data_IF_569013314676
#
_entry.id   IF_569013314676
#
_cell.length_a   1.000
_cell.length_b   1.000
_cell.length_c   1.000
_cell.angle_alpha   90.00
_cell.angle_beta   90.00
_cell.angle_gamma   90.00
#
_symmetry.space_group_name_H-M   'P 1'
#
loop_
_entity.id
_entity.type
_entity.pdbx_description
1 polymer ?
#
# COMPACT_ATOMS: atom_id res chain seq x y z
N UNK A 1 -27.56 15.25 -14.61
CA UNK A 1 -26.41 15.28 -15.06
C UNK A 1 -26.06 13.81 -15.50
N UNK A 2 -24.99 13.77 -16.18
CA UNK A 2 -24.50 12.64 -16.68
C UNK A 2 -22.79 12.18 -16.02
N UNK A 3 -23.24 11.32 -14.89
CA UNK A 3 -21.88 10.61 -14.30
C UNK A 3 -21.21 9.70 -15.37
N UNK A 4 -20.30 10.18 -15.80
CA UNK A 4 -19.31 8.83 -16.25
C UNK A 4 -18.94 8.43 -15.43
N UNK A 5 -19.10 6.62 -15.53
CA UNK A 5 -18.97 5.61 -14.67
C UNK A 5 -17.35 6.11 -14.62
N UNK A 6 -16.42 6.07 -13.32
CA UNK A 6 -14.81 5.98 -13.01
C UNK A 6 -14.93 4.69 -13.44
N UNK A 7 -13.50 4.21 -14.48
CA UNK A 7 -13.13 3.51 -14.81
C UNK A 7 -11.37 3.39 -15.10
N UNK A 8 -10.84 2.50 -14.80
CA UNK A 8 -9.25 2.79 -14.48
C UNK A 8 -8.79 3.20 -16.10
N UNK A 9 -7.90 4.02 -16.59
CA UNK A 9 -7.55 4.22 -17.76
C UNK A 9 -6.91 3.29 -18.52
N UNK A 10 -7.07 3.67 -19.95
CA UNK A 10 -6.55 2.01 -20.93
C UNK A 10 -5.17 2.50 -21.43
N UNK A 11 -4.35 1.66 -21.26
CA UNK A 11 -2.80 2.05 -22.46
C UNK A 11 -2.59 3.46 -21.64
N UNK A 12 -1.20 3.78 -22.31
CA UNK A 12 -0.20 4.72 -22.10
C UNK A 12 -1.37 6.06 -22.08
N UNK A 13 -2.09 6.93 -21.47
CA UNK A 13 -2.32 8.26 -20.65
C UNK A 13 -1.32 9.60 -20.60
N UNK A 14 -0.19 9.13 -19.59
CA UNK A 14 0.46 10.13 -19.29
C UNK A 14 1.68 9.72 -19.56
N UNK A 15 1.69 8.53 -18.13
CA UNK A 15 3.23 8.01 -17.93
C UNK A 15 3.70 6.72 -18.82
N UNK A 16 3.35 5.22 -18.52
CA UNK A 16 2.91 4.34 -18.64
C UNK A 16 2.14 3.42 -19.52
N UNK A 17 2.29 2.08 -20.24
CA UNK A 17 1.09 1.47 -20.72
C UNK A 17 0.47 1.31 -19.13
N UNK A 18 0.77 1.21 -17.98
CA UNK A 18 0.41 0.55 -16.72
C UNK A 18 -0.06 1.57 -15.91
N UNK A 19 -0.60 2.71 -17.02
CA UNK A 19 -1.40 3.90 -16.44
C UNK A 19 -2.48 3.53 -15.35
N UNK A 20 -3.37 2.42 -15.82
CA UNK A 20 -4.71 1.72 -15.02
C UNK A 20 -4.11 0.92 -14.37
N UNK A 21 -3.25 0.75 -14.10
CA UNK A 21 -2.60 -0.66 -13.05
C UNK A 21 -2.55 0.09 -11.54
N UNK A 22 -2.25 -0.98 -11.00
CA UNK A 22 -2.07 -1.03 -9.49
C UNK A 22 0.22 -0.53 -9.74
N UNK A 23 0.54 0.14 -9.78
CA UNK A 23 1.73 1.05 -9.86
C UNK A 23 2.10 1.85 -9.31
N UNK A 24 3.45 2.59 -9.46
CA UNK A 24 4.14 4.14 -8.73
C UNK A 24 3.12 4.91 -8.47
N UNK A 25 2.36 5.12 -8.88
CA UNK A 25 1.24 5.98 -7.85
C UNK A 25 0.35 5.28 -6.86
N UNK A 26 -0.48 4.21 -7.50
CA UNK A 26 -1.44 3.44 -6.63
C UNK A 26 -0.08 2.73 -5.65
N UNK A 27 1.14 2.24 -5.81
CA UNK A 27 1.34 1.91 -4.25
C UNK A 27 1.09 2.18 -3.31
N UNK A 28 0.74 3.69 -3.23
CA UNK A 28 0.45 4.40 -2.28
C UNK A 28 -0.73 4.74 -1.22
N UNK A 29 -1.89 3.95 -2.10
CA UNK A 29 -3.43 4.03 -1.55
C UNK A 29 -3.52 2.68 -0.79
N UNK A 30 -2.72 1.50 -0.32
CA UNK A 30 -2.90 1.41 0.83
C UNK A 30 -2.66 1.90 2.12
N UNK A 31 -1.79 3.14 2.05
CA UNK A 31 -1.19 3.66 3.35
C UNK A 31 -2.44 4.90 3.29
N UNK A 32 -2.75 5.51 2.22
CA UNK A 32 -3.58 6.68 2.44
C UNK A 32 -5.38 6.35 2.84
N UNK A 33 -5.39 5.43 2.12
CA UNK A 33 -6.86 4.55 2.63
C UNK A 33 -6.79 4.04 4.34
N UNK A 34 -5.77 3.34 4.50
CA UNK A 34 -5.16 2.73 5.68
C UNK A 34 -5.54 4.16 6.91
N UNK A 35 -4.58 5.06 6.59
CA UNK A 35 -4.74 6.27 7.56
C UNK A 35 -6.15 6.89 7.74
N UNK A 36 -6.76 7.00 6.73
CA UNK A 36 -8.06 7.91 6.73
C UNK A 36 -9.19 6.47 7.65
N UNK A 37 -8.94 5.66 7.90
CA UNK A 37 -9.73 4.30 8.02
C UNK A 37 -9.17 4.53 9.91
N UNK A 38 -7.93 4.76 9.81
CA UNK A 38 -7.33 4.83 11.30
C UNK A 38 -7.88 6.10 12.14
N UNK A 39 -8.01 7.60 11.19
CA UNK A 39 -8.34 8.53 11.98
C UNK A 39 -9.95 8.55 11.94
N UNK A 40 -10.57 8.52 11.25
CA UNK A 40 -11.96 8.73 10.89
C UNK A 40 -13.00 7.29 11.50
N UNK A 41 -12.26 6.76 11.29
CA UNK A 41 -12.85 4.98 11.37
C UNK A 41 -14.16 5.04 10.34
N UNK A 42 -14.16 5.82 9.13
CA UNK A 42 -15.01 5.75 7.90
C UNK A 42 -14.92 4.17 7.62
N UNK A 43 -15.85 3.76 7.35
CA UNK A 43 -16.93 2.42 7.11
C UNK A 43 -16.08 1.79 5.02
N UNK A 44 -16.06 2.80 4.86
CA UNK A 44 -15.58 2.37 3.15
C UNK A 44 -14.32 2.64 2.76
N UNK A 45 -13.39 3.28 3.29
CA UNK A 45 -12.12 3.78 3.72
C UNK A 45 -11.84 2.24 4.53
N UNK A 46 -12.23 2.10 5.37
CA UNK A 46 -11.85 0.70 6.57
C UNK A 46 -12.00 -0.78 5.34
N UNK A 47 -13.20 -0.82 4.27
CA UNK A 47 -13.28 -2.40 3.89
C UNK A 47 -12.29 -2.25 2.85
N UNK A 48 -12.06 -0.72 2.65
CA UNK A 48 -10.97 -0.93 1.26
C UNK A 48 -9.38 -1.28 1.46
N UNK A 49 -9.31 -0.81 2.59
CA UNK A 49 -7.78 -1.05 3.02
C UNK A 49 -7.50 -2.60 3.59
N UNK A 50 -8.53 -2.89 4.20
CA UNK A 50 -8.49 -4.44 4.56
C UNK A 50 -8.89 -5.44 2.88
N UNK A 51 -9.65 -5.04 2.28
CA UNK A 51 -9.85 -5.68 1.31
C UNK A 51 -8.35 -5.88 0.30
N UNK A 52 -7.77 -4.60 0.60
CA UNK A 52 -6.03 -4.42 0.04
C UNK A 52 -4.97 -5.11 0.93
N UNK A 53 -5.36 -5.46 1.99
CA UNK A 53 -4.70 -5.85 2.96
C UNK A 53 -4.63 -8.04 2.98
N UNK A 54 -5.73 -8.48 3.02
CA UNK A 54 -6.34 -9.64 2.54
C UNK A 54 -5.68 -10.09 1.24
N UNK A 55 -6.10 -9.13 -0.16
CA UNK A 55 -5.58 -9.85 -1.09
C UNK A 55 -3.84 -10.08 -1.02
N UNK A 56 -3.03 -8.87 -0.54
CA UNK A 56 -1.93 -9.25 -0.50
C UNK A 56 -1.58 -10.57 0.24
N UNK A 57 -1.47 -10.69 1.51
CA UNK A 57 -1.71 -11.70 2.65
C UNK A 57 -1.76 -12.98 1.82
N UNK A 58 -3.05 -13.42 0.70
CA UNK A 58 -3.53 -14.44 0.28
C UNK A 58 -2.07 -14.52 -1.11
N UNK A 59 -1.69 -14.08 -1.70
CA UNK A 59 -1.22 -14.09 -2.71
C UNK A 59 0.27 -14.44 -2.44
N UNK A 60 0.87 -13.47 -1.05
CA UNK A 60 2.49 -13.89 -0.79
C UNK A 60 2.30 -14.51 0.45
N UNK A 61 0.75 -15.31 0.80
CA UNK A 61 1.53 -16.46 2.09
C UNK A 61 2.03 -15.52 3.25
N UNK A 62 1.44 -14.57 3.64
CA UNK A 62 1.75 -13.40 4.62
C UNK A 62 3.68 -13.08 4.87
N UNK A 63 3.85 -13.31 3.35
CA UNK A 63 5.70 -12.90 3.17
C UNK A 63 6.27 -11.56 2.68
N UNK A 64 6.09 -10.81 3.25
CA UNK A 64 6.45 -9.29 2.66
C UNK A 64 8.00 -9.10 1.52
N UNK A 65 8.49 -9.87 1.69
CA UNK A 65 9.52 -10.14 0.61
C UNK A 65 9.01 -10.72 -0.99
N UNK A 66 7.67 -11.42 -1.05
CA UNK A 66 6.92 -11.55 -2.28
C UNK A 66 6.15 -10.89 -2.75
N UNK A 67 6.31 -9.60 -2.11
CA UNK A 67 5.13 -8.60 -3.03
C UNK A 67 6.67 -7.81 -3.57
N UNK A 68 5.83 -7.77 -5.37
CA UNK A 68 6.40 -7.35 -6.12
C UNK A 68 6.12 -5.79 -6.49
N UNK A 69 6.39 -5.16 -7.41
CA UNK A 69 6.47 -3.69 -7.71
C UNK A 69 5.66 -3.17 -8.85
N UNK A 70 4.44 -3.94 -9.30
CA UNK A 70 3.40 -3.35 -10.11
C UNK A 70 2.49 -4.92 -10.44
N UNK A 71 1.51 -4.69 -10.17
CA UNK A 71 -0.24 -5.66 -10.43
C UNK A 71 -1.18 -4.93 -11.46
N UNK A 72 -1.62 -5.06 -12.40
CA UNK A 72 -2.76 -5.66 -13.44
C UNK A 72 -3.81 -5.55 -11.99
N UNK A 73 -5.05 -4.73 -12.41
CA UNK A 73 -6.27 -4.85 -11.05
C UNK A 73 -7.09 -6.07 -10.88
N UNK A 74 -6.60 -7.14 -11.92
CA UNK A 74 -7.05 -8.35 -11.82
C UNK A 74 -5.99 -9.40 -10.94
N UNK A 75 -4.98 -8.63 -10.27
CA UNK A 75 -3.95 -9.15 -9.67
C UNK A 75 -2.36 -9.83 -10.46
N UNK A 76 -2.66 -9.99 -11.44
CA UNK A 76 -1.13 -10.31 -12.25
C UNK A 76 -0.12 -9.58 -11.99
N UNK A 77 0.78 -9.86 -11.52
CA UNK A 77 2.10 -9.09 -11.18
C UNK A 77 2.94 -8.96 -12.99
N UNK A 78 3.08 -7.67 -13.17
CA UNK A 78 3.93 -7.44 -14.69
C UNK A 78 5.37 -7.31 -14.02
N UNK A 79 5.36 -6.81 -13.07
CA UNK A 79 6.73 -6.55 -12.52
C UNK A 79 7.22 -7.50 -10.61
N UNK A 80 7.94 -8.43 -10.91
CA UNK A 80 7.95 -9.04 -9.65
C UNK A 80 9.34 -8.67 -8.30
N UNK A 81 9.80 -8.13 -9.23
CA UNK A 81 11.08 -7.35 -8.26
C UNK A 81 10.63 -6.68 -6.98
N UNK A 82 10.74 -7.11 -5.67
CA UNK A 82 9.95 -6.27 -4.28
C UNK A 82 11.02 -4.58 -4.61
N UNK A 83 9.80 -3.85 -4.01
CA UNK A 83 10.28 -2.24 -4.18
C UNK A 83 9.41 -1.66 -2.63
N UNK A 84 10.21 -1.12 -1.96
CA UNK A 84 10.19 -0.76 -0.54
C UNK A 84 8.64 0.52 -0.97
N UNK A 85 8.26 1.15 -1.76
CA UNK A 85 7.30 1.89 -2.26
C UNK A 85 5.79 1.11 -1.99
N UNK A 86 6.28 -0.12 -2.24
CA UNK A 86 5.25 -1.20 -2.84
C UNK A 86 4.50 -1.90 -1.38
N UNK A 87 5.45 -2.48 -0.52
CA UNK A 87 5.00 -3.19 0.55
C UNK A 87 5.60 -2.34 1.62
N UNK A 88 5.77 -1.30 1.85
CA UNK A 88 5.84 -0.74 2.79
C UNK A 88 4.51 0.11 2.84
N UNK A 89 3.50 0.45 2.26
CA UNK A 89 2.11 1.59 2.58
C UNK A 89 1.02 0.24 3.06
N UNK A 90 1.69 -1.19 3.32
CA UNK A 90 0.64 -2.17 3.48
C UNK A 90 0.80 -2.68 4.84
N UNK A 91 1.54 -1.99 5.71
CA UNK A 91 1.55 -1.53 7.19
C UNK A 91 0.60 -0.74 7.53
N UNK A 92 -0.16 0.29 7.38
CA UNK A 92 -0.67 0.99 7.61
C UNK A 92 -1.99 0.29 7.41
N UNK A 93 -2.19 -0.24 6.02
CA UNK A 93 -3.77 -0.88 5.46
C UNK A 93 -3.32 -2.18 6.81
N UNK A 94 -3.16 -2.52 7.09
CA UNK A 94 -2.66 -3.66 7.79
C UNK A 94 -3.43 -3.27 9.42
N UNK A 95 -2.78 -2.50 9.79
CA UNK A 95 -3.46 -1.87 11.10
C UNK A 95 -5.21 -1.57 11.42
N UNK A 96 -6.11 -1.59 10.12
CA UNK A 96 -7.04 -1.62 9.85
C UNK A 96 -7.82 -3.11 10.38
N UNK A 97 -6.62 -4.24 9.88
CA UNK A 97 -7.91 -5.56 10.03
C UNK A 97 -7.15 -6.26 11.44
N UNK A 98 -8.33 -6.64 12.19
CA UNK A 98 -8.10 -7.53 13.54
C UNK A 98 -7.04 -8.83 13.24
N UNK A 99 -7.70 -9.67 12.27
CA UNK A 99 -6.65 -10.77 12.05
C UNK A 99 -5.52 -10.50 11.20
N UNK A 100 -4.76 -9.22 10.94
CA UNK A 100 -3.52 -9.14 10.20
C UNK A 100 -2.74 -9.17 11.12
N UNK A 101 -2.31 -9.25 12.56
CA UNK A 101 -1.61 -8.76 13.35
C UNK A 101 -0.16 -9.22 12.99
N UNK A 102 -0.11 -11.10 12.46
CA UNK A 102 1.17 -11.73 12.23
C UNK A 102 1.31 -10.84 10.61
N UNK A 103 0.82 -10.47 10.06
CA UNK A 103 1.56 -10.05 8.60
C UNK A 103 1.77 -7.87 9.32
N UNK A 104 1.47 -7.53 9.91
CA UNK A 104 1.94 -6.44 10.55
C UNK A 104 2.76 -6.46 10.86
N UNK A 105 3.01 -7.37 12.00
CA UNK A 105 4.47 -7.80 12.80
C UNK A 105 5.47 -8.18 11.67
N UNK A 106 4.97 -8.99 10.33
CA UNK A 106 6.08 -9.13 9.26
C UNK A 106 6.71 -7.70 8.67
N UNK A 107 5.80 -6.79 8.43
CA UNK A 107 5.49 -6.24 7.70
C UNK A 107 6.83 -4.57 8.68
N UNK A 108 6.51 -4.78 10.43
CA UNK A 108 7.52 -3.75 10.72
C UNK A 108 8.76 -4.31 11.33
N UNK A 109 9.29 -5.77 10.99
CA UNK A 109 10.50 -6.30 11.35
C UNK A 109 10.94 -5.77 9.87
N UNK A 110 10.40 -5.90 8.55
CA UNK A 110 11.21 -5.40 7.13
C UNK A 110 11.41 -3.95 7.73
N UNK A 111 10.50 -3.31 7.82
CA UNK A 111 10.30 -1.89 7.82
C UNK A 111 11.51 -1.42 9.32
N UNK A 112 11.92 -2.18 10.21
CA UNK A 112 12.85 -1.69 11.28
C UNK A 112 13.95 -1.80 10.86
N UNK A 113 14.05 -3.45 10.30
CA UNK A 113 15.69 -4.25 9.72
C UNK A 113 15.85 -2.79 8.27
N UNK A 114 15.07 -2.49 7.80
CA UNK A 114 15.52 -1.81 6.20
C UNK A 114 16.22 -0.50 6.75
N UNK A 115 17.12 -0.27 6.37
CA UNK A 115 17.54 1.41 6.70
C UNK A 115 17.35 2.00 5.36
N UNK A 116 16.83 3.18 5.53
CA UNK A 116 16.24 4.16 4.42
C UNK A 116 17.42 4.01 3.27
N UNK A 117 17.71 3.85 2.49
CA UNK A 117 18.46 4.37 0.85
C UNK A 117 18.78 5.73 0.49
N UNK A 118 19.17 6.70 0.65
CA UNK A 118 19.45 7.83 0.30
C UNK A 118 19.69 7.98 -1.30
N UNK A 119 20.04 7.09 -1.57
CA UNK A 119 19.70 6.44 -3.29
C UNK A 119 18.26 6.90 -3.66
N UNK A 120 17.45 6.46 -2.82
CA UNK A 120 15.65 6.00 -3.01
C UNK A 120 15.28 6.82 -2.42
N UNK A 121 14.93 8.10 -2.83
CA UNK A 121 14.20 9.32 -2.77
C UNK A 121 12.47 8.61 -2.66
N UNK A 122 12.01 8.24 -3.66
CA UNK A 122 10.53 7.87 -3.32
C UNK A 122 10.48 6.71 -2.37
N UNK A 123 11.37 5.28 -2.38
CA UNK A 123 10.39 4.29 -1.62
C UNK A 123 11.13 4.87 -0.30
N UNK A 124 12.05 5.39 -0.04
CA UNK A 124 12.95 5.98 1.60
C UNK A 124 11.95 7.21 2.16
N UNK A 125 11.20 7.94 1.20
CA UNK A 125 10.30 9.07 1.67
C UNK A 125 9.10 8.38 2.74
N UNK A 126 8.68 6.94 1.44
CA UNK A 126 7.51 6.52 1.75
C UNK A 126 7.50 5.64 3.07
N UNK A 127 8.61 5.09 3.20
CA UNK A 127 9.00 3.89 4.24
C UNK A 127 8.96 4.86 5.29
N UNK A 128 9.82 6.20 5.53
CA UNK A 128 9.74 6.87 7.14
C UNK A 128 7.98 7.61 6.89
N UNK A 129 7.55 7.62 6.38
CA UNK A 129 5.85 8.35 6.58
C UNK A 129 5.19 7.23 6.94
N UNK A 130 5.34 5.98 6.48
CA UNK A 130 4.70 4.44 6.98
C UNK A 130 5.29 4.37 8.35
N UNK A 131 6.40 4.32 8.68
CA UNK A 131 6.74 4.08 10.51
C UNK A 131 5.96 5.29 10.52
N UNK A 132 6.21 6.45 10.68
CA UNK A 132 5.64 7.22 11.96
C UNK A 132 4.11 6.94 11.93
N UNK A 133 3.76 6.71 11.09
CA UNK A 133 2.13 6.12 11.21
C UNK A 133 2.02 4.77 11.98
N UNK A 134 2.32 3.73 11.89
CA UNK A 134 2.64 1.85 11.95
C UNK A 134 2.93 2.26 13.72
N UNK A 135 4.40 3.32 14.14
CA UNK A 135 4.80 3.32 15.46
C UNK A 135 3.68 4.01 16.24
N UNK A 136 2.98 4.84 16.16
CA UNK A 136 1.37 5.81 16.41
C UNK A 136 2.27 7.17 17.15
N UNK A 137 3.14 7.96 15.80
CA UNK A 137 3.86 9.02 16.38
C UNK A 137 3.08 9.91 15.31
N UNK A 138 1.96 9.47 14.40
CA UNK A 138 1.21 10.39 13.43
C UNK A 138 0.03 11.36 14.41
N UNK A 139 0.54 12.32 14.42
CA UNK A 139 -0.51 13.98 15.01
C UNK A 139 -1.82 13.31 14.67
N UNK A 140 -2.55 13.02 15.66
CA UNK A 140 -4.06 13.15 15.30
C UNK A 140 -3.98 14.59 15.63
N UNK A 141 -4.91 15.57 14.00
CA UNK A 141 -5.26 16.87 14.78
C UNK A 141 -6.46 17.15 15.53
N UNK A 142 -6.43 16.82 16.42
CA UNK A 142 -7.49 17.61 17.67
C UNK A 142 -8.31 18.45 17.22
#
# INVERSE_FOLDING_TARGET
>A
MIRWPVRPVTGRVLETAHDGDHGFNACRTPWRLGLDALLSGDAVSTAAARRTTRWFRSVTGDDPARVGSGYTLDGTAYRSEGDTAFWAPLAVSAMTDPGAQPWLDALWRRLAASKADPGDYFGGTIQLQVMIIVSGNYPASD
#
